data_IF_467693709482
#
_entry.id   IF_467693709482
#
_cell.length_a   1.000
_cell.length_b   1.000
_cell.length_c   1.000
_cell.angle_alpha   90.00
_cell.angle_beta   90.00
_cell.angle_gamma   90.00
#
_symmetry.space_group_name_H-M   'P 1'
#
loop_
_entity.id
_entity.type
_entity.pdbx_description
1 polymer ?
#
# COMPACT_ATOMS: atom_id res chain seq x y z
N UNK A 1 6.18 3.16 4.65
CA UNK A 1 4.43 3.13 4.95
C UNK A 1 4.22 1.52 5.65
N UNK A 2 4.85 0.38 5.03
CA UNK A 2 4.94 -0.93 6.08
C UNK A 2 5.47 -0.55 7.87
N UNK A 3 6.20 0.18 7.63
CA UNK A 3 6.74 0.19 9.05
C UNK A 3 5.87 1.20 10.15
N UNK A 4 4.90 1.91 9.52
CA UNK A 4 4.65 3.05 10.31
C UNK A 4 2.86 2.18 10.40
N UNK A 5 2.33 1.54 9.50
CA UNK A 5 1.06 0.81 9.94
C UNK A 5 1.41 -0.05 10.82
N UNK A 6 2.52 -0.44 10.97
CA UNK A 6 3.16 -1.36 11.89
C UNK A 6 2.95 -1.29 13.48
N UNK A 7 3.73 0.27 13.21
CA UNK A 7 3.63 0.84 14.58
C UNK A 7 2.33 0.80 15.92
N UNK A 8 1.15 0.91 15.29
CA UNK A 8 0.32 0.78 15.86
C UNK A 8 -0.54 1.98 16.60
N UNK A 9 0.17 2.88 15.90
CA UNK A 9 -0.22 4.00 16.23
C UNK A 9 -1.04 4.81 15.21
N UNK A 10 -1.78 5.76 15.60
CA UNK A 10 -3.27 6.51 14.77
C UNK A 10 -2.41 6.61 13.07
N UNK A 11 -3.58 6.16 12.19
CA UNK A 11 -2.57 6.89 10.61
C UNK A 11 -3.56 7.41 10.28
N UNK A 12 -3.45 8.46 9.53
CA UNK A 12 -4.79 9.09 8.38
C UNK A 12 -4.11 9.22 7.27
N UNK A 13 -4.25 7.90 6.25
CA UNK A 13 -4.06 8.45 4.94
C UNK A 13 -4.38 9.43 4.19
N UNK A 14 -3.78 10.05 3.59
CA UNK A 14 -4.12 11.50 2.40
C UNK A 14 -4.41 10.89 1.32
N UNK A 15 -5.42 10.74 0.51
CA UNK A 15 -5.05 10.29 -1.14
C UNK A 15 -5.45 11.31 -1.93
N UNK A 16 -4.09 11.49 -2.91
CA UNK A 16 -4.09 12.90 -3.47
C UNK A 16 -4.00 12.25 -5.34
N UNK A 17 -4.78 12.89 -5.78
CA UNK A 17 -5.71 12.06 -7.15
C UNK A 17 -5.55 10.35 -7.38
N UNK A 18 -5.77 9.87 -6.55
CA UNK A 18 -5.49 8.79 -6.36
C UNK A 18 -7.02 7.94 -5.59
N UNK A 19 -7.42 7.02 -5.70
CA UNK A 19 -8.95 6.49 -5.39
C UNK A 19 -8.29 5.55 -4.16
N UNK A 20 -8.84 5.40 -3.12
CA UNK A 20 -8.31 4.52 -1.71
C UNK A 20 -8.89 3.08 -2.36
N UNK A 21 -9.72 2.50 -3.24
CA UNK A 21 -8.88 1.01 -3.93
C UNK A 21 -8.16 0.77 -4.67
N UNK A 22 -7.51 2.23 -5.48
CA UNK A 22 -6.41 2.08 -6.11
C UNK A 22 -5.18 1.72 -5.19
N UNK A 23 -4.91 2.06 -4.15
CA UNK A 23 -4.43 1.91 -3.09
C UNK A 23 -3.90 1.29 -2.83
N UNK A 24 -5.24 0.49 -2.16
CA UNK A 24 -5.97 -1.01 -1.20
C UNK A 24 -5.03 -2.33 -2.18
N UNK A 25 -5.84 -2.30 -3.19
CA UNK A 25 -5.78 -3.12 -4.00
C UNK A 25 -4.08 -2.86 -4.97
N UNK A 26 -3.39 -2.03 -4.79
CA UNK A 26 -2.12 -1.90 -5.42
C UNK A 26 -2.19 -1.65 -7.09
N UNK A 27 -3.33 -0.93 -7.32
CA UNK A 27 -3.76 -0.62 -8.95
C UNK A 27 -3.59 0.64 -9.43
N UNK A 28 -4.17 1.01 -10.93
CA UNK A 28 -3.81 1.97 -11.15
C UNK A 28 -2.39 2.83 -11.63
N UNK A 29 -1.83 3.90 -10.92
CA UNK A 29 -0.69 4.41 -10.91
C UNK A 29 0.20 3.26 -10.06
N UNK A 30 0.25 2.49 -9.38
CA UNK A 30 1.13 1.57 -8.68
C UNK A 30 1.72 0.33 -8.93
N UNK A 31 0.62 -0.32 -10.10
CA UNK A 31 0.73 -1.42 -10.75
C UNK A 31 2.13 -1.66 -11.37
N UNK A 32 2.66 -0.82 -12.20
CA UNK A 32 4.20 -0.76 -13.30
C UNK A 32 5.04 -1.14 -12.57
N UNK A 33 4.83 0.03 -11.03
CA UNK A 33 6.16 -0.05 -10.45
C UNK A 33 6.06 -1.28 -9.43
N UNK A 34 4.85 -1.79 -8.88
CA UNK A 34 4.82 -3.24 -8.22
C UNK A 34 5.43 -4.47 -9.66
N UNK A 35 4.78 -4.67 -10.46
CA UNK A 35 5.36 -5.38 -10.94
C UNK A 35 7.07 -5.61 -11.51
N UNK A 36 7.63 -4.21 -11.94
CA UNK A 36 8.73 -4.32 -11.79
C UNK A 36 9.43 -4.35 -10.56
N UNK A 37 8.86 -4.08 -9.24
CA UNK A 37 9.43 -4.95 -7.84
C UNK A 37 9.43 -6.12 -7.58
N UNK A 38 8.33 -7.10 -8.21
CA UNK A 38 8.23 -8.19 -8.52
C UNK A 38 8.98 -9.16 -8.50
N UNK A 39 9.23 -8.60 -9.89
CA UNK A 39 10.69 -9.26 -10.73
C UNK A 39 12.07 -9.14 -9.98
N UNK A 40 12.23 -8.46 -8.96
CA UNK A 40 13.40 -7.94 -8.55
C UNK A 40 13.08 -9.50 -6.91
N UNK A 41 14.29 -10.38 -6.91
CA UNK A 41 14.25 -11.67 -5.78
C UNK A 41 14.51 -10.68 -4.80
N UNK A 42 15.42 -9.96 -4.39
CA UNK A 42 15.99 -9.27 -3.24
C UNK A 42 14.43 -8.34 -2.36
N UNK A 43 13.50 -7.79 -3.50
CA UNK A 43 12.62 -6.92 -3.20
C UNK A 43 10.97 -7.99 -2.91
N UNK A 44 10.85 -8.73 -3.08
CA UNK A 44 9.60 -9.55 -3.14
C UNK A 44 9.59 -9.70 -1.87
N UNK A 45 9.99 -9.95 -1.03
CA UNK A 45 9.43 -10.13 0.22
C UNK A 45 8.88 -8.67 0.84
N UNK A 46 9.99 -7.51 0.14
CA UNK A 46 9.15 -6.05 0.92
C UNK A 46 8.14 -5.72 0.07
N UNK A 47 7.88 -6.46 -1.31
CA UNK A 47 6.58 -5.91 -2.17
C UNK A 47 5.66 -6.56 -1.07
N UNK A 48 5.86 -7.77 -1.03
CA UNK A 48 4.34 -8.15 -0.05
C UNK A 48 4.05 -7.84 1.24
N UNK A 49 5.37 -7.04 1.94
CA UNK A 49 4.86 -6.53 3.25
C UNK A 49 4.30 -4.53 2.89
N UNK A 50 4.88 -4.51 1.75
CA UNK A 50 4.17 -2.81 1.11
C UNK A 50 2.73 -3.35 0.53
N UNK A 51 2.59 -4.35 0.06
CA UNK A 51 1.07 -4.77 -0.24
C UNK A 51 0.32 -4.88 0.65
N UNK A 52 0.32 -5.78 1.83
CA UNK A 52 -0.24 -5.55 3.14
C UNK A 52 -0.39 -4.13 3.75
N UNK A 53 1.01 -3.18 4.00
CA UNK A 53 0.64 -2.14 4.53
C UNK A 53 -0.43 -0.85 3.71
N UNK A 54 -0.27 -0.70 2.03
CA UNK A 54 -1.30 -0.04 1.42
C UNK A 54 -2.68 -1.18 1.45
N UNK A 55 -3.04 -2.00 1.72
CA UNK A 55 -4.26 -2.25 1.96
C UNK A 55 -4.83 -2.27 3.36
N UNK A 56 -3.82 -2.58 4.43
CA UNK A 56 -4.57 -1.84 5.69
C UNK A 56 -4.66 -0.17 5.34
N UNK A 57 -4.06 0.68 4.75
CA UNK A 57 -3.68 2.16 4.84
C UNK A 57 -5.00 2.95 3.97
N UNK A 58 -5.31 2.08 2.47
CA UNK A 58 -6.59 1.95 1.74
C UNK A 58 -7.73 1.78 2.35
N UNK A 59 -7.95 1.08 3.96
CA UNK A 59 -9.32 0.61 4.86
C UNK A 59 -9.74 1.45 5.57
N UNK A 60 -8.76 2.98 5.97
CA UNK A 60 -9.22 3.43 7.20
C UNK A 60 -10.24 4.37 6.85
N UNK A 61 -10.36 4.99 5.37
CA UNK A 61 -11.30 5.84 5.41
C UNK A 61 -12.91 4.81 4.72
N UNK A 62 -12.77 3.32 4.88
CA UNK A 62 -14.30 2.55 4.56
C UNK A 62 -15.14 2.57 5.57
N UNK A 63 -14.25 3.25 6.80
CA UNK A 63 -15.40 2.83 8.33
C UNK A 63 -15.04 4.16 9.38
N UNK A 64 -15.47 5.29 8.69
CA UNK A 64 -15.86 6.72 8.96
C UNK A 64 -16.91 7.38 8.41
#
# INVERSE_FOLDING_TARGET
IAKIVECGRLVLPIFYDVEPREVRNVKGPFEAAFRKHDEDEELKAKTKEWRQALRRAGRFLDTI
#
